data_IF_601985352955
#
_entry.id   IF_601985352955
#
_cell.length_a   1.000
_cell.length_b   1.000
_cell.length_c   1.000
_cell.angle_alpha   90.00
_cell.angle_beta   90.00
_cell.angle_gamma   90.00
#
_symmetry.space_group_name_H-M   'P 1'
#
loop_
_entity.id
_entity.type
_entity.pdbx_description
1 polymer ?
#
# COMPACT_ATOMS: atom_id res chain seq x y z
N UNK A 1 1.27 -4.61 18.37
CA UNK A 1 0.16 -4.18 17.47
C UNK A 1 0.73 -4.87 16.21
N UNK A 2 -0.61 -5.44 15.62
CA UNK A 2 -0.31 -6.00 14.26
C UNK A 2 -0.09 -5.30 13.46
N UNK A 3 1.08 -5.65 13.05
CA UNK A 3 1.49 -4.22 11.87
C UNK A 3 0.72 -4.48 10.42
N UNK A 4 -0.06 -5.57 10.49
CA UNK A 4 -0.76 -5.95 8.83
C UNK A 4 -1.94 -5.14 8.72
N UNK A 5 -2.51 -4.43 9.85
CA UNK A 5 -3.73 -3.84 9.67
C UNK A 5 -3.68 -2.60 8.53
N UNK A 6 -2.48 -2.13 8.64
CA UNK A 6 -2.29 -0.78 7.69
C UNK A 6 -2.29 -1.27 6.12
N UNK A 7 -2.49 -2.67 6.21
CA UNK A 7 -2.07 -3.17 4.54
C UNK A 7 -3.88 -3.73 4.23
N UNK A 8 -4.61 -3.86 5.11
CA UNK A 8 -5.72 -4.80 4.75
C UNK A 8 -7.17 -4.07 3.88
N UNK A 9 -6.73 -2.75 3.52
CA UNK A 9 -7.87 -1.91 2.41
C UNK A 9 -8.73 -0.88 3.20
N UNK A 10 -8.80 -0.99 4.36
CA UNK A 10 -9.61 -0.54 5.76
C UNK A 10 -9.25 0.90 6.68
N UNK A 11 -10.18 2.00 6.74
CA UNK A 11 -9.47 2.31 7.91
C UNK A 11 -9.03 2.37 9.11
N UNK A 12 -8.02 2.67 9.95
CA UNK A 12 -7.31 1.98 10.51
C UNK A 12 -7.81 2.75 12.14
N UNK A 13 -8.65 2.49 13.60
CA UNK A 13 -8.69 3.05 14.33
C UNK A 13 -7.57 3.28 15.05
N UNK A 14 -7.26 4.25 15.35
CA UNK A 14 -5.27 4.67 15.98
C UNK A 14 -5.85 5.46 16.97
N UNK A 15 -5.25 5.77 18.21
CA UNK A 15 -5.08 6.65 19.05
C UNK A 15 -4.03 7.39 19.78
N UNK A 16 -3.07 6.53 19.47
CA UNK A 16 -1.84 7.17 19.63
C UNK A 16 -0.79 7.63 18.95
N UNK A 17 0.37 7.56 19.32
CA UNK A 17 1.57 8.55 17.96
C UNK A 17 2.44 7.21 17.50
N UNK A 18 2.66 6.64 16.44
CA UNK A 18 3.18 5.26 15.99
C UNK A 18 4.78 6.16 16.23
N UNK A 19 6.22 5.64 16.76
CA UNK A 19 7.45 5.54 16.49
C UNK A 19 7.92 4.95 15.80
N UNK A 20 8.64 5.28 14.31
CA UNK A 20 8.69 4.02 13.38
C UNK A 20 10.85 4.29 13.45
N UNK A 21 11.61 3.57 14.03
CA UNK A 21 12.85 3.46 13.67
C UNK A 21 13.48 3.25 12.47
N UNK A 22 14.57 4.05 12.42
CA UNK A 22 15.51 4.02 11.08
C UNK A 22 16.06 2.58 11.44
N UNK A 23 15.97 1.54 10.51
CA UNK A 23 16.59 0.09 10.41
C UNK A 23 18.11 0.40 9.82
N UNK A 24 17.60 1.29 8.64
CA UNK A 24 19.06 2.09 7.55
C UNK A 24 19.47 3.33 7.35
N UNK A 25 20.72 3.43 8.32
CA UNK A 25 20.69 5.16 8.11
C UNK A 25 21.40 5.48 6.67
N UNK A 26 20.86 6.74 5.58
CA UNK A 26 20.72 6.72 4.59
C UNK A 26 20.33 8.71 3.91
N UNK A 27 19.81 8.55 3.11
CA UNK A 27 19.27 9.56 2.43
C UNK A 27 17.65 9.71 2.77
N UNK A 28 16.99 10.38 3.50
CA UNK A 28 15.36 10.24 3.77
C UNK A 28 14.91 10.51 2.04
N UNK A 29 13.74 9.65 2.27
CA UNK A 29 13.18 9.30 0.69
C UNK A 29 11.35 9.74 0.89
N UNK A 30 10.93 10.29 0.01
CA UNK A 30 9.63 10.74 0.09
C UNK A 30 8.66 9.81 0.24
N UNK A 31 9.04 8.22 -0.34
CA UNK A 31 8.18 7.08 0.25
C UNK A 31 8.99 6.05 0.25
N UNK A 32 8.80 5.07 1.32
CA UNK A 32 9.84 3.94 1.58
C UNK A 32 8.03 2.92 2.23
N UNK A 33 8.88 1.56 2.09
CA UNK A 33 8.28 0.52 3.14
C UNK A 33 8.86 0.18 4.10
N UNK A 34 8.04 0.35 5.27
CA UNK A 34 8.66 0.04 6.41
C UNK A 34 7.96 -0.94 7.26
N UNK A 35 8.68 -2.58 8.11
CA UNK A 35 8.10 -3.48 8.75
C UNK A 35 8.01 -4.44 7.31
N UNK A 36 6.80 -4.70 7.57
CA UNK A 36 5.85 -5.77 6.22
C UNK A 36 5.01 -5.35 5.51
N UNK A 37 5.92 -4.01 4.64
CA UNK A 37 5.73 -3.25 3.63
C UNK A 37 4.42 -2.41 3.40
N UNK A 38 4.53 -1.29 4.89
CA UNK A 38 4.04 -0.33 5.27
C UNK A 38 4.03 0.91 4.80
N UNK A 39 3.30 1.31 3.62
CA UNK A 39 3.46 2.87 3.06
C UNK A 39 3.79 4.16 3.99
N UNK A 40 5.12 4.54 4.32
CA UNK A 40 5.06 5.22 4.85
C UNK A 40 5.91 6.59 3.72
N UNK A 41 5.56 7.56 4.07
CA UNK A 41 5.30 8.66 3.15
C UNK A 41 6.02 9.62 3.70
N UNK A 42 6.64 11.03 3.13
CA UNK A 42 6.93 12.15 3.67
C UNK A 42 5.78 12.69 3.73
N UNK A 43 5.20 14.27 4.06
CA UNK A 43 4.53 14.49 4.14
C UNK A 43 3.97 15.74 2.98
N UNK A 44 4.58 16.31 2.29
CA UNK A 44 4.95 16.39 0.56
C UNK A 44 3.77 15.49 -0.13
N UNK A 45 4.34 14.08 0.11
CA UNK A 45 3.56 13.30 -1.03
C UNK A 45 2.37 13.22 0.20
N UNK A 46 2.14 12.88 1.42
CA UNK A 46 0.65 12.92 1.68
C UNK A 46 0.03 13.89 1.29
N UNK A 47 0.24 14.63 1.46
CA UNK A 47 -0.66 16.40 1.36
C UNK A 47 -1.27 15.85 -0.22
N UNK A 48 -0.38 15.41 -1.29
CA UNK A 48 -0.83 15.21 -2.65
C UNK A 48 -1.90 14.07 -2.66
N UNK A 49 -1.41 13.22 -1.64
CA UNK A 49 -2.76 11.94 -1.89
C UNK A 49 -3.99 12.44 -1.09
N UNK A 50 -3.93 13.20 -0.59
CA UNK A 50 -5.00 14.11 0.40
C UNK A 50 -5.93 14.93 -0.42
N UNK A 51 -5.04 15.42 -1.30
CA UNK A 51 -5.67 16.58 -2.56
C UNK A 51 -6.01 15.25 -3.39
N UNK A 52 -5.76 14.57 -4.36
CA UNK A 52 -6.13 13.86 -5.27
C UNK A 52 -6.60 12.68 -4.97
N UNK A 53 -6.55 11.93 -3.65
CA UNK A 53 -7.08 10.96 -3.25
C UNK A 53 -7.98 11.22 -1.81
N UNK A 54 -8.79 11.75 -1.85
CA UNK A 54 -9.03 11.97 -0.10
C UNK A 54 -10.49 11.12 0.31
N UNK A 55 -11.00 10.14 -0.34
CA UNK A 55 -12.00 9.00 0.05
C UNK A 55 -11.24 7.66 -0.15
N UNK A 56 -10.23 8.09 -1.07
CA UNK A 56 -9.20 6.34 -0.71
C UNK A 56 -8.39 6.11 0.22
N UNK A 57 -7.93 7.32 0.45
CA UNK A 57 -6.82 6.97 1.95
C UNK A 57 -7.10 7.73 2.82
N UNK A 58 -6.27 7.07 4.06
CA UNK A 58 -6.57 7.47 5.50
C UNK A 58 -5.07 7.64 5.85
N UNK A 59 -4.34 8.89 6.21
CA UNK A 59 -2.99 9.30 6.30
C UNK A 59 -2.64 9.51 7.83
N UNK A 60 -1.89 8.63 8.77
CA UNK A 60 -1.86 8.67 9.71
C UNK A 60 -0.24 9.35 10.36
N UNK A 61 -0.50 10.30 10.98
CA UNK A 61 0.85 10.53 11.63
C UNK A 61 1.88 10.27 12.21
N UNK A 62 3.16 9.93 11.99
CA UNK A 62 4.20 9.12 12.56
C UNK A 62 5.52 9.91 12.92
N UNK A 63 6.02 9.56 14.53
CA UNK A 63 7.08 10.29 14.48
C UNK A 63 8.69 9.03 13.75
N UNK A 64 9.21 9.66 12.88
CA UNK A 64 10.09 8.93 12.33
C UNK A 64 11.66 9.50 13.11
N UNK A 65 12.38 8.05 13.70
CA UNK A 65 13.37 8.29 14.47
C UNK A 65 14.34 9.38 13.61
N UNK A 66 15.12 10.42 14.53
CA UNK A 66 16.21 11.13 13.80
C UNK A 66 15.82 11.94 12.60
N UNK A 67 14.78 11.97 12.41
CA UNK A 67 14.16 12.59 11.12
C UNK A 67 13.60 14.00 11.48
N UNK A 68 13.88 15.67 11.48
CA UNK A 68 13.10 16.38 11.19
C UNK A 68 11.95 16.79 11.07
N UNK A 69 11.87 16.28 9.72
CA UNK A 69 10.49 16.17 8.90
C UNK A 69 9.10 14.97 9.15
N UNK A 70 7.75 15.52 8.64
CA UNK A 70 6.99 15.06 9.24
C UNK A 70 6.25 13.38 8.40
N UNK A 71 6.22 12.62 8.59
CA UNK A 71 6.01 11.35 7.79
C UNK A 71 4.61 10.60 7.91
N UNK A 72 3.69 10.31 7.28
CA UNK A 72 2.52 9.74 7.64
C UNK A 72 2.39 8.02 6.99
N UNK A 73 1.95 7.46 7.81
CA UNK A 73 1.62 6.08 7.45
C UNK A 73 0.21 6.24 6.37
N UNK A 74 0.41 5.94 5.02
CA UNK A 74 -0.63 5.89 3.69
C UNK A 74 -1.28 4.33 4.12
N UNK A 75 -2.56 4.37 5.00
CA UNK A 75 -3.45 3.54 4.49
C UNK A 75 -4.40 3.94 3.35
N UNK A 76 -4.72 2.69 2.30
CA UNK A 76 -5.47 2.45 1.16
C UNK A 76 -6.93 2.16 1.74
N UNK A 77 -7.30 2.79 1.84
CA UNK A 77 -8.85 2.12 2.24
C UNK A 77 -10.34 1.74 1.26
N UNK A 78 -10.23 1.50 0.69
CA UNK A 78 -10.45 0.83 -0.77
C UNK A 78 -9.75 -0.73 -0.57
N UNK A 79 -10.72 -1.51 -0.11
CA UNK A 79 -10.28 -2.74 -1.01
C UNK A 79 -10.98 -3.78 -2.11
N UNK A 80 -10.82 -3.78 -3.05
CA UNK A 80 -11.10 -4.20 -4.13
C UNK A 80 -10.95 -5.64 -4.46
N UNK A 81 -11.72 -6.53 -5.19
CA UNK A 81 -11.58 -7.90 -5.54
C UNK A 81 -11.72 -7.56 -7.19
N UNK A 82 -10.50 -7.29 -7.63
CA UNK A 82 -10.06 -6.89 -9.28
C UNK A 82 -9.10 -7.50 -9.51
N UNK A 83 -8.84 -8.66 -9.01
CA UNK A 83 -7.47 -9.61 -9.47
C UNK A 83 -7.97 -10.25 -10.65
N UNK A 84 -7.60 -9.97 -11.87
CA UNK A 84 -7.98 -10.89 -13.14
C UNK A 84 -7.08 -12.28 -12.77
N UNK A 85 -7.55 -13.20 -12.69
CA UNK A 85 -6.78 -14.63 -12.20
C UNK A 85 -6.75 -14.93 -13.15
N UNK A 86 -7.36 -14.76 -14.66
CA UNK A 86 -6.92 -15.47 -16.02
C UNK A 86 -5.98 -14.90 -16.73
N UNK A 87 -5.81 -13.75 -16.47
CA UNK A 87 -4.60 -12.98 -17.00
C UNK A 87 -3.12 -12.70 -15.79
N UNK A 88 -3.41 -13.15 -14.56
CA UNK A 88 -2.53 -13.26 -13.84
C UNK A 88 -1.58 -14.60 -13.85
N UNK A 89 -0.38 -14.69 -12.73
CA UNK A 89 -0.08 -16.12 -12.79
C UNK A 89 -0.35 -16.23 -11.23
N UNK A 90 -1.02 -17.33 -10.78
CA UNK A 90 -1.78 -17.64 -9.89
C UNK A 90 -1.43 -18.93 -9.21
N UNK A 91 -1.10 -18.59 -7.39
CA UNK A 91 -0.96 -19.65 -6.75
C UNK A 91 -1.80 -19.60 -5.55
N UNK A 92 -2.63 -20.85 -5.03
CA UNK A 92 -3.63 -20.89 -4.16
C UNK A 92 -2.86 -21.85 -2.94
N UNK A 93 -3.14 -21.32 -1.86
CA UNK A 93 -2.95 -22.58 -1.00
C UNK A 93 -3.49 -23.96 -1.45
N UNK A 94 -2.59 -24.87 -0.71
CA UNK A 94 -3.20 -26.47 -0.91
C UNK A 94 -3.43 -26.57 0.25
N UNK A 95 -4.23 -28.27 0.43
CA UNK A 95 -4.32 -28.84 1.36
C UNK A 95 -2.62 -29.29 2.18
N UNK A 96 -2.38 -29.08 0.86
CA UNK A 96 -1.04 -30.30 1.16
C UNK A 96 0.50 -29.48 1.85
N UNK A 97 -0.25 -27.70 1.58
CA UNK A 97 1.31 -26.81 2.47
C UNK A 97 0.86 -26.54 4.13
N UNK A 98 -0.38 -27.86 4.51
CA UNK A 98 -0.60 -27.76 5.90
C UNK A 98 -1.10 -27.01 7.06
N UNK A 99 -1.67 -25.67 5.82
CA UNK A 99 -2.14 -24.38 6.73
C UNK A 99 -3.71 -24.54 6.27
N UNK A 100 -4.63 -25.40 6.86
CA UNK A 100 -5.54 -25.25 6.83
C UNK A 100 -6.84 -23.89 6.64
N UNK A 101 -6.31 -23.19 7.21
CA UNK A 101 -7.27 -21.56 7.65
C UNK A 101 -6.65 -20.82 6.13
N UNK A 102 -5.76 -21.32 5.18
CA UNK A 102 -5.20 -20.41 4.01
C UNK A 102 -6.10 -21.30 2.89
N UNK A 103 -6.27 -22.51 2.65
CA UNK A 103 -6.39 -23.50 1.68
C UNK A 103 -7.65 -22.45 1.02
N UNK A 104 -7.17 -22.38 -0.40
CA UNK A 104 -7.87 -21.49 -1.56
C UNK A 104 -7.84 -20.10 -1.78
N UNK A 105 -6.76 -19.57 -0.71
CA UNK A 105 -6.61 -18.25 -0.72
C UNK A 105 -5.23 -18.03 -1.40
N UNK A 106 -4.87 -16.46 -2.13
CA UNK A 106 -3.33 -16.16 -2.65
C UNK A 106 -2.62 -17.11 -2.02
N UNK A 107 -1.45 -17.94 -2.31
CA UNK A 107 -0.26 -17.97 -2.14
C UNK A 107 0.90 -17.12 -2.88
N UNK A 108 0.80 -16.88 -3.80
CA UNK A 108 1.52 -16.32 -4.82
C UNK A 108 0.89 -15.56 -5.79
N UNK A 109 0.83 -14.58 -6.71
CA UNK A 109 0.84 -13.28 -7.41
C UNK A 109 1.90 -12.96 -8.44
N UNK A 110 1.74 -13.11 -9.69
CA UNK A 110 3.08 -13.44 -10.34
C UNK A 110 2.47 -12.43 -11.57
N UNK A 111 3.04 -11.36 -12.11
CA UNK A 111 2.50 -10.89 -12.84
C UNK A 111 1.45 -10.24 -13.06
N UNK A 112 1.43 -9.53 -12.16
CA UNK A 112 -0.25 -9.26 -11.53
C UNK A 112 -0.87 -8.39 -12.60
N UNK A 113 -2.44 -9.05 -12.61
CA UNK A 113 -3.30 -8.26 -13.82
C UNK A 113 -4.40 -7.79 -12.63
N UNK A 114 -5.08 -6.22 -13.21
CA UNK A 114 -6.47 -6.46 -12.37
C UNK A 114 -7.64 -6.08 -13.63
N UNK A 115 -8.43 -6.70 -13.61
CA UNK A 115 -9.89 -5.76 -14.02
C UNK A 115 -10.36 -4.50 -14.08
N UNK A 116 -9.75 -3.83 -14.80
CA UNK A 116 -10.12 -2.08 -14.61
C UNK A 116 -11.70 -1.99 -14.59
N UNK A 117 -12.40 -2.47 -14.97
CA UNK A 117 -14.14 -2.67 -14.73
C UNK A 117 -13.73 -2.53 -13.36
N UNK A 118 -13.70 -3.31 -12.64
CA UNK A 118 -13.94 -3.50 -11.09
C UNK A 118 -13.53 -2.74 -10.30
N UNK A 119 -12.42 -1.94 -10.42
CA UNK A 119 -12.11 -0.33 -9.65
C UNK A 119 -12.87 0.56 -9.77
N UNK A 120 -14.00 1.54 -10.81
CA UNK A 120 -14.60 2.18 -10.38
C UNK A 120 -13.83 3.47 -10.90
N UNK A 121 -14.20 4.17 -9.43
CA UNK A 121 -13.68 5.68 -9.28
C UNK A 121 -11.66 5.35 -8.48
N UNK A 122 -12.21 4.32 -7.67
CA UNK A 122 -10.72 4.16 -6.89
C UNK A 122 -9.29 4.76 -7.95
N UNK A 123 -8.93 6.00 -7.04
CA UNK A 123 -7.34 6.45 -7.44
C UNK A 123 -6.49 5.59 -6.98
N UNK A 124 -6.61 5.02 -5.46
CA UNK A 124 -5.33 4.20 -4.49
C UNK A 124 -6.53 3.13 -3.90
N UNK A 125 -5.83 2.07 -3.93
CA UNK A 125 -6.62 0.55 -3.75
C UNK A 125 -5.46 -0.22 -3.25
N UNK A 126 -6.00 -1.33 -2.58
CA UNK A 126 -5.26 -2.87 -1.90
C UNK A 126 -6.46 -3.97 -2.71
N UNK A 127 -5.91 -4.89 -3.91
CA UNK A 127 -6.36 -6.11 -4.35
C UNK A 127 -7.24 -6.81 -2.77
N UNK A 128 -8.13 -7.32 -3.10
CA UNK A 128 -8.79 -8.30 -1.79
C UNK A 128 -7.76 -9.30 -1.94
N UNK A 129 -7.75 -9.71 -0.64
CA UNK A 129 -6.76 -11.35 -0.38
C UNK A 129 -5.14 -11.30 -1.02
N UNK A 130 -5.23 -10.20 -1.81
CA UNK A 130 -3.44 -9.86 -2.05
C UNK A 130 -2.95 -8.25 -1.21
N UNK A 131 -2.39 -8.40 -0.32
CA UNK A 131 -2.38 -6.68 0.31
C UNK A 131 -0.98 -6.43 0.21
N UNK A 132 -0.13 -6.88 -0.66
CA UNK A 132 1.60 -7.03 -0.80
C UNK A 132 1.51 -5.19 -1.75
N UNK A 133 0.88 -5.19 -2.80
CA UNK A 133 1.09 -4.41 -3.80
C UNK A 133 -0.25 -3.03 -3.49
N UNK A 134 0.64 -2.11 -3.91
CA UNK A 134 -0.21 -0.50 -3.12
C UNK A 134 -0.61 -0.04 -4.66
N UNK A 135 -2.03 -0.26 -5.29
CA UNK A 135 -1.88 0.19 -6.96
C UNK A 135 -2.72 1.63 -6.57
N UNK A 136 -2.28 2.28 -7.43
CA UNK A 136 -2.62 3.91 -7.82
C UNK A 136 -2.69 3.86 -9.08
N UNK A 137 -3.85 4.72 -9.64
CA UNK A 137 -4.00 5.05 -10.63
C UNK A 137 -2.89 5.80 -11.98
N UNK A 138 -3.03 6.03 -12.73
CA UNK A 138 -2.03 6.78 -13.88
C UNK A 138 -2.04 8.24 -13.63
N UNK A 139 -3.35 8.68 -12.87
CA UNK A 139 -2.70 10.15 -12.29
C UNK A 139 -2.39 10.58 -11.38
N UNK A 140 -2.20 9.60 -10.06
CA UNK A 140 -1.30 9.52 -8.95
C UNK A 140 0.01 9.45 -9.40
N UNK A 141 0.28 8.30 -10.18
CA UNK A 141 1.77 8.35 -10.82
C UNK A 141 2.21 9.32 -10.94
N UNK A 142 1.60 9.87 -12.50
CA UNK A 142 2.30 11.04 -13.09
C UNK A 142 1.89 12.05 -11.76
N UNK A 143 1.34 12.26 -10.77
CA UNK A 143 1.25 13.64 -9.61
C UNK A 143 2.81 13.43 -9.27
N UNK A 144 3.00 12.07 -8.78
CA UNK A 144 4.33 11.33 -7.80
C UNK A 144 5.57 11.89 -8.76
N UNK A 145 5.75 11.28 -10.10
CA UNK A 145 6.33 12.09 -10.46
C UNK A 145 6.51 13.31 -11.24
N UNK A 146 5.83 14.19 -11.49
CA UNK A 146 5.69 15.47 -11.52
C UNK A 146 6.63 16.09 -9.73
N UNK A 147 5.82 15.75 -8.67
CA UNK A 147 6.61 16.12 -7.91
C UNK A 147 8.19 15.82 -7.40
N UNK A 148 8.34 14.96 -8.31
CA UNK A 148 9.74 14.33 -8.36
C UNK A 148 10.30 13.57 -6.90
N UNK A 149 9.14 12.97 -6.46
CA UNK A 149 8.92 11.90 -5.30
C UNK A 149 10.05 11.00 -5.18
N UNK A 150 10.95 11.04 -4.28
CA UNK A 150 12.20 9.92 -4.45
C UNK A 150 11.48 8.70 -3.18
N UNK A 151 12.47 7.45 -3.78
CA UNK A 151 11.56 5.80 -3.08
C UNK A 151 10.45 5.43 -3.77
N UNK A 152 10.20 6.13 -4.86
CA UNK A 152 8.95 5.86 -5.77
C UNK A 152 9.18 4.43 -6.83
N UNK A 153 8.83 3.18 -6.69
CA UNK A 153 9.12 2.53 -8.21
C UNK A 153 7.44 2.10 -9.09
N UNK A 154 7.02 2.01 -9.76
CA UNK A 154 6.06 1.05 -10.27
C UNK A 154 6.35 0.07 -11.07
N UNK A 155 5.47 -0.72 -11.42
CA UNK A 155 5.16 -1.94 -12.65
C UNK A 155 3.56 -1.94 -12.57
N UNK A 156 3.43 -2.07 -13.71
CA UNK A 156 2.12 -1.77 -14.51
C UNK A 156 1.66 -2.87 -14.43
N UNK A 157 0.29 -2.56 -14.18
CA UNK A 157 -0.99 -3.89 -13.94
C UNK A 157 -2.09 -3.95 -14.63
#
# INVERSE_FOLDING_TARGET
MDDGQFRLGFPVLFKERLRIPVETAGTPLDFTEAGIMIPVVHVRVASMFAELAPDDVQLIPVDVEGQPDQYLILVATRRIHCIDEKASRIELWTHEDGVPHKVGQYFSVRDLRIDKSKVGSAQVLRCEGWTGPLIVSGEIKDALDRIGATGTRFEEV
#
